data_IF_471810057759
#
_entry.id   IF_471810057759
#
_cell.length_a   1.000
_cell.length_b   1.000
_cell.length_c   1.000
_cell.angle_alpha   90.00
_cell.angle_beta   90.00
_cell.angle_gamma   90.00
#
_symmetry.space_group_name_H-M   'P 1'
#
loop_
_entity.id
_entity.type
_entity.pdbx_description
1 polymer ?
#
# COMPACT_ATOMS: atom_id res chain seq x y z
N UNK A 1 0.43 11.05 -8.13
CA UNK A 1 0.28 10.28 -7.01
C UNK A 1 -0.81 9.27 -7.01
N UNK A 2 -0.96 8.16 -6.26
CA UNK A 2 -2.01 7.10 -6.52
C UNK A 2 -3.17 7.67 -6.01
N UNK A 3 -4.05 6.98 -6.59
CA UNK A 3 -5.74 6.97 -6.01
C UNK A 3 -5.81 6.25 -4.28
N UNK A 4 -5.37 5.81 -4.46
CA UNK A 4 -5.51 4.83 -3.08
C UNK A 4 -5.03 5.81 -1.87
N UNK A 5 -4.43 6.79 -1.81
CA UNK A 5 -3.72 7.78 -1.17
C UNK A 5 -4.97 8.63 -1.07
N UNK A 6 -5.60 9.27 -2.13
CA UNK A 6 -6.68 9.73 -2.46
C UNK A 6 -8.17 9.26 -1.73
N UNK A 7 -8.31 8.34 -2.47
CA UNK A 7 -9.47 7.51 -1.40
C UNK A 7 -8.89 7.36 -0.03
N UNK A 8 -8.20 6.67 0.42
CA UNK A 8 -8.02 6.76 2.25
C UNK A 8 -7.82 8.08 2.80
N UNK A 9 -7.76 8.84 1.98
CA UNK A 9 -7.69 10.55 2.94
C UNK A 9 -8.78 10.61 3.00
N UNK A 10 -9.59 10.91 1.79
CA UNK A 10 -11.13 11.36 2.50
C UNK A 10 -11.92 10.77 3.26
N UNK A 11 -11.43 8.78 3.28
CA UNK A 11 -12.04 7.71 4.36
C UNK A 11 -11.47 8.21 5.46
N UNK A 12 -10.35 8.69 5.57
CA UNK A 12 -9.75 9.70 6.77
C UNK A 12 -10.55 10.66 7.63
N UNK A 13 -10.56 11.46 6.42
CA UNK A 13 -11.65 13.39 7.14
C UNK A 13 -12.96 12.50 7.26
N UNK A 14 -13.49 11.75 6.70
CA UNK A 14 -14.78 10.98 7.25
C UNK A 14 -15.20 10.30 8.42
N UNK A 15 -14.22 9.53 8.62
CA UNK A 15 -14.06 8.88 9.86
C UNK A 15 -13.49 9.59 11.14
N UNK A 16 -12.54 10.76 10.99
CA UNK A 16 -11.89 11.03 11.87
C UNK A 16 -12.95 12.75 12.51
N UNK A 17 -13.59 13.13 10.87
CA UNK A 17 -14.16 14.70 11.46
C UNK A 17 -15.68 14.71 11.07
N UNK A 18 -16.34 13.17 10.25
CA UNK A 18 -17.36 13.23 10.42
C UNK A 18 -18.14 13.41 8.81
N UNK A 19 -19.24 13.20 8.26
CA UNK A 19 -19.40 13.86 6.66
C UNK A 19 -19.58 15.07 6.61
N UNK A 20 -20.05 15.88 7.55
CA UNK A 20 -20.29 17.36 7.43
C UNK A 20 -18.52 17.64 7.55
N UNK A 21 -17.99 17.78 7.51
CA UNK A 21 -16.38 18.00 7.09
C UNK A 21 -15.91 17.55 6.03
N UNK A 22 -16.07 16.18 5.33
CA UNK A 22 -16.03 16.20 4.17
C UNK A 22 -16.99 16.66 3.09
N UNK A 23 -17.75 16.85 3.27
CA UNK A 23 -18.67 17.63 2.26
C UNK A 23 -18.29 19.31 2.48
N UNK A 24 -17.99 19.68 3.38
CA UNK A 24 -17.13 21.07 3.21
C UNK A 24 -16.20 20.69 2.64
N UNK A 25 -14.93 19.63 3.00
CA UNK A 25 -14.01 19.89 1.91
C UNK A 25 -13.74 19.44 0.81
N UNK A 26 -14.79 18.83 0.21
CA UNK A 26 -15.32 18.78 -1.20
C UNK A 26 -15.62 19.58 -1.92
N UNK A 27 -16.61 20.62 -1.43
CA UNK A 27 -17.08 22.11 -1.94
C UNK A 27 -15.69 22.81 -1.81
N UNK A 28 -14.99 22.86 -1.30
CA UNK A 28 -13.89 23.67 -1.41
C UNK A 28 -12.90 23.39 -2.07
N UNK A 29 -12.74 22.33 -2.67
CA UNK A 29 -11.96 21.55 -3.91
C UNK A 29 -12.28 21.73 -4.85
N UNK A 30 -13.77 22.01 -5.03
CA UNK A 30 -14.67 21.74 -6.32
C UNK A 30 -14.82 20.80 -6.86
N UNK A 31 -14.77 19.35 -5.87
CA UNK A 31 -15.53 18.45 -6.26
C UNK A 31 -17.07 18.22 -5.73
N UNK A 32 -17.87 17.25 -7.15
CA UNK A 32 -19.19 17.39 -6.27
C UNK A 32 -19.11 15.88 -4.91
N UNK A 33 -20.15 16.22 -3.87
CA UNK A 33 -20.13 15.58 -3.15
C UNK A 33 -20.28 14.20 -3.35
N UNK A 34 -20.91 13.46 -4.46
CA UNK A 34 -20.87 12.53 -4.84
C UNK A 34 -19.67 11.52 -5.71
N UNK A 35 -18.15 12.67 -5.94
CA UNK A 35 -17.52 12.24 -6.15
C UNK A 35 -16.25 10.99 -5.84
N UNK A 36 -16.05 10.01 -5.80
CA UNK A 36 -15.25 9.55 -4.71
C UNK A 36 -13.94 9.35 -5.46
N UNK A 37 -12.98 9.20 -5.22
CA UNK A 37 -11.87 9.16 -5.74
C UNK A 37 -11.48 7.32 -6.05
N UNK A 38 -10.91 7.26 -7.27
CA UNK A 38 -11.01 5.86 -7.92
C UNK A 38 -9.59 5.43 -7.97
N UNK A 39 -9.50 4.53 -7.05
CA UNK A 39 -8.22 3.98 -6.32
C UNK A 39 -7.65 3.34 -7.64
N UNK A 40 -7.40 2.99 -8.51
CA UNK A 40 -7.08 2.70 -9.64
C UNK A 40 -6.38 3.61 -10.74
N UNK A 41 -6.84 5.35 -10.44
CA UNK A 41 -6.28 6.37 -11.02
C UNK A 41 -5.23 7.20 -10.71
N UNK A 42 -4.44 7.50 -11.50
CA UNK A 42 -3.60 8.94 -10.69
C UNK A 42 -3.79 10.08 -10.85
N UNK A 43 -3.78 11.03 -9.86
CA UNK A 43 -4.06 12.08 -9.55
C UNK A 43 -2.83 12.88 -10.01
N UNK A 44 -2.99 14.38 -9.87
CA UNK A 44 -2.19 15.46 -9.58
C UNK A 44 -1.47 15.32 -7.96
N UNK A 45 -0.24 15.86 -7.96
CA UNK A 45 0.49 15.88 -6.68
C UNK A 45 -0.45 17.09 -5.70
N UNK A 46 -0.52 17.92 -7.07
CA UNK A 46 -0.69 19.27 -5.97
C UNK A 46 -2.29 19.64 -5.67
N UNK A 47 -3.05 18.39 -6.17
CA UNK A 47 -4.75 18.30 -5.78
C UNK A 47 -4.51 17.92 -4.18
N UNK A 48 -3.60 16.91 -4.10
CA UNK A 48 -3.86 16.51 -2.48
C UNK A 48 -3.12 17.66 -1.41
N UNK A 49 -2.06 18.39 -1.90
CA UNK A 49 -1.61 19.07 -1.16
C UNK A 49 -2.52 20.25 -1.06
N UNK A 50 -3.12 20.97 -1.91
CA UNK A 50 -4.27 21.76 -1.88
C UNK A 50 -5.72 21.68 -1.21
N UNK A 51 -5.59 20.12 -0.93
CA UNK A 51 -6.85 19.51 -0.36
C UNK A 51 -6.19 19.00 1.53
N UNK A 52 -5.29 19.33 1.57
CA UNK A 52 -4.81 19.30 2.95
C UNK A 52 -4.70 20.29 3.74
N UNK A 53 -4.51 21.63 3.07
CA UNK A 53 -4.61 23.30 3.43
C UNK A 53 -5.82 23.63 3.33
N UNK A 54 -6.86 22.52 2.68
CA UNK A 54 -8.04 22.89 2.94
C UNK A 54 -9.09 21.82 3.64
N UNK A 55 -8.33 21.31 4.49
CA UNK A 55 -8.67 20.72 5.60
C UNK A 55 -7.89 20.86 6.77
N UNK A 56 -6.69 21.28 6.54
CA UNK A 56 -6.22 22.14 7.85
C UNK A 56 -7.05 23.05 8.16
N UNK A 57 -7.52 24.22 7.29
CA UNK A 57 -8.46 25.21 7.46
C UNK A 57 -9.37 24.57 8.57
N UNK A 58 -9.97 24.03 7.63
CA UNK A 58 -11.76 23.18 8.06
C UNK A 58 -11.37 22.76 9.38
N UNK A 59 -10.74 21.89 9.73
CA UNK A 59 -10.77 21.08 11.31
C UNK A 59 -9.30 22.24 12.12
N UNK A 60 -8.87 23.13 11.75
CA UNK A 60 -8.29 23.91 12.64
C UNK A 60 -6.73 23.27 13.14
N UNK A 61 -6.28 21.52 12.78
CA UNK A 61 -5.33 21.28 13.07
C UNK A 61 -4.03 21.90 12.05
N UNK A 62 -2.72 21.82 12.44
CA UNK A 62 -1.90 21.99 11.73
C UNK A 62 -1.76 21.04 10.33
N UNK A 63 -1.09 20.99 8.80
CA UNK A 63 -1.28 20.43 8.12
C UNK A 63 -0.04 19.33 8.29
N UNK A 64 0.88 18.98 8.95
CA UNK A 64 1.79 18.04 9.73
C UNK A 64 0.72 17.12 10.39
N UNK A 65 0.47 17.86 11.75
CA UNK A 65 -0.89 16.85 12.46
C UNK A 65 -1.71 16.20 11.66
N UNK A 66 -2.21 16.43 10.78
CA UNK A 66 -3.36 16.06 9.93
C UNK A 66 -2.70 14.80 8.75
N UNK A 67 -1.45 15.05 8.50
CA UNK A 67 -0.64 14.45 7.66
C UNK A 67 -0.04 13.19 8.11
N UNK A 68 0.45 13.29 9.91
CA UNK A 68 1.12 12.42 10.93
C UNK A 68 -0.13 11.43 11.13
N UNK A 69 -1.62 12.31 11.52
CA UNK A 69 -2.75 11.07 11.84
C UNK A 69 -3.01 10.75 10.15
N UNK A 70 -3.20 10.79 9.16
CA UNK A 70 -3.52 9.98 7.95
C UNK A 70 -1.98 9.00 7.83
N UNK A 71 -1.32 9.20 7.72
CA UNK A 71 -0.02 8.16 7.43
C UNK A 71 -0.35 6.92 8.78
N UNK A 72 -0.89 7.62 9.81
CA UNK A 72 -1.16 6.42 10.80
C UNK A 72 -2.13 5.68 10.37
N UNK A 73 -3.54 6.14 9.89
CA UNK A 73 -4.66 5.85 9.54
C UNK A 73 -4.45 5.31 8.38
N UNK A 74 -3.33 5.35 7.41
CA UNK A 74 -3.46 4.50 5.85
C UNK A 74 -2.50 3.53 6.52
N UNK A 75 -1.93 3.34 6.96
CA UNK A 75 -1.44 1.67 7.71
C UNK A 75 -2.92 1.28 8.34
N UNK A 76 -3.45 1.27 9.08
CA UNK A 76 -4.56 0.79 9.74
C UNK A 76 -5.34 0.43 9.41
N UNK A 77 -6.35 1.48 8.19
CA UNK A 77 -8.07 1.11 7.41
C UNK A 77 -7.73 -0.05 7.14
N UNK A 78 -9.25 -0.02 6.75
CA UNK A 78 -9.72 -1.76 6.57
C UNK A 78 -9.19 -1.61 4.81
N UNK A 79 -9.52 -0.54 4.25
CA UNK A 79 -9.23 -0.43 2.78
C UNK A 79 -7.63 -0.56 2.57
N UNK A 80 -6.66 -0.05 2.35
CA UNK A 80 -5.24 -0.73 3.01
C UNK A 80 -5.57 -2.19 2.87
N UNK A 81 -5.36 -2.37 4.72
CA UNK A 81 -5.51 -3.63 4.61
C UNK A 81 -6.07 -4.68 3.42
N UNK A 82 -7.19 -4.41 2.90
CA UNK A 82 -7.35 -5.12 2.28
C UNK A 82 -6.88 -5.34 0.79
N UNK A 83 -6.58 -4.18 -0.09
CA UNK A 83 -5.56 -3.88 -1.21
C UNK A 83 -3.98 -3.89 -1.14
N UNK A 84 -3.82 -3.76 -0.12
CA UNK A 84 -2.10 -4.07 0.22
C UNK A 84 -2.06 -5.61 0.77
N UNK A 85 -2.71 -6.59 1.18
CA UNK A 85 -2.61 -7.79 1.66
C UNK A 85 -1.84 -8.63 1.30
N UNK A 86 -1.17 -9.02 -0.02
CA UNK A 86 -0.12 -9.15 -0.27
C UNK A 86 1.21 -8.84 0.03
N UNK A 87 1.43 -7.65 0.81
CA UNK A 87 2.44 -7.49 1.22
C UNK A 87 2.72 -7.28 3.01
N UNK A 88 1.25 -7.14 3.26
CA UNK A 88 1.26 -6.94 5.28
C UNK A 88 1.05 -8.57 4.96
N UNK A 89 0.37 -9.56 4.03
CA UNK A 89 0.67 -11.15 5.17
C UNK A 89 2.13 -11.56 4.81
N UNK A 90 3.22 -10.65 3.96
CA UNK A 90 4.34 -11.19 3.71
C UNK A 90 5.28 -10.66 5.20
N UNK A 91 5.30 -9.94 5.88
CA UNK A 91 5.84 -9.72 6.80
C UNK A 91 5.33 -9.99 8.08
N UNK A 92 6.06 -10.20 9.48
CA UNK A 92 5.47 -10.33 10.44
C UNK A 92 5.40 -9.15 11.86
N UNK A 93 6.11 -8.35 11.49
CA UNK A 93 6.62 -6.86 12.02
C UNK A 93 6.84 -5.50 11.32
N UNK A 94 6.76 -4.55 12.32
CA UNK A 94 6.66 -3.00 11.70
C UNK A 94 7.98 -3.04 10.91
N UNK A 95 8.84 -3.33 11.48
CA UNK A 95 10.46 -3.15 11.25
C UNK A 95 10.42 -3.65 9.71
N UNK A 96 10.09 -5.56 9.22
CA UNK A 96 10.14 -5.63 8.64
C UNK A 96 9.33 -5.15 7.25
N UNK A 97 7.85 -4.53 7.83
CA UNK A 97 7.42 -3.82 6.61
C UNK A 97 8.22 -2.38 6.50
N UNK A 98 8.67 -2.07 7.26
CA UNK A 98 9.41 -0.71 7.07
C UNK A 98 10.85 -1.24 6.06
N UNK A 99 11.56 -2.05 6.41
CA UNK A 99 12.42 -2.54 5.19
C UNK A 99 11.84 -2.98 4.09
N UNK A 100 10.95 -3.70 3.91
CA UNK A 100 10.07 -3.79 2.48
C UNK A 100 9.78 -2.99 1.50
N UNK A 101 9.19 -1.91 1.98
CA UNK A 101 9.08 -0.41 1.67
C UNK A 101 10.03 -0.16 0.57
N UNK A 102 11.25 -0.26 0.51
CA UNK A 102 12.09 0.12 -0.68
C UNK A 102 11.76 -1.14 -1.62
N UNK A 103 11.54 -2.02 -1.68
CA UNK A 103 11.42 -2.74 -2.80
C UNK A 103 9.89 -2.51 -3.11
N UNK A 104 8.69 -2.51 -2.54
CA UNK A 104 7.33 -2.11 -2.90
C UNK A 104 7.79 -0.93 -4.03
N UNK A 105 8.18 0.23 -3.04
CA UNK A 105 8.11 1.57 -4.05
C UNK A 105 9.24 1.66 -4.83
N UNK A 106 10.15 0.55 -5.08
CA UNK A 106 11.17 0.63 -6.22
C UNK A 106 10.11 -0.18 -7.45
N UNK A 107 9.61 -1.23 -7.26
CA UNK A 107 8.78 -2.17 -8.16
C UNK A 107 7.47 -1.38 -8.80
N UNK A 108 6.75 -0.85 -7.73
CA UNK A 108 5.55 0.39 -7.83
C UNK A 108 5.81 1.60 -9.16
N UNK A 109 7.36 1.85 -8.95
CA UNK A 109 8.08 2.91 -9.97
C UNK A 109 8.30 2.15 -11.24
N UNK A 110 8.81 1.16 -11.12
CA UNK A 110 8.75 0.57 -12.90
C UNK A 110 7.28 -0.27 -13.38
N UNK A 111 6.31 -0.02 -12.60
CA UNK A 111 5.18 -0.13 -13.23
C UNK A 111 4.66 0.81 -14.27
N UNK A 112 4.19 0.93 -15.61
CA UNK A 112 4.10 2.07 -16.54
C UNK A 112 3.15 3.18 -16.55
N UNK A 113 3.09 3.38 -15.16
CA UNK A 113 1.95 4.34 -14.75
C UNK A 113 2.29 5.62 -14.66
N UNK A 114 3.68 5.49 -14.55
CA UNK A 114 4.45 6.74 -14.06
C UNK A 114 4.72 7.23 -12.37
N UNK A 115 4.30 5.88 -11.68
CA UNK A 115 4.67 5.96 -10.47
C UNK A 115 5.81 6.75 -10.01
N UNK A 116 5.67 7.93 -8.92
CA UNK A 116 6.87 8.85 -8.60
C UNK A 116 6.99 8.17 -6.94
N UNK A 117 6.77 6.99 -6.57
CA UNK A 117 7.24 6.94 -4.99
C UNK A 117 8.10 7.60 -4.41
N UNK A 118 8.18 7.76 -2.87
CA UNK A 118 9.32 7.95 -1.99
C UNK A 118 10.54 7.13 -2.56
N UNK A 119 11.74 7.40 -2.21
CA UNK A 119 13.11 6.81 -2.42
C UNK A 119 13.24 6.26 -0.99
N UNK A 120 13.65 5.18 -0.85
CA UNK A 120 14.01 4.97 0.72
C UNK A 120 15.06 4.21 0.56
N UNK A 121 16.13 4.82 1.66
CA UNK A 121 17.09 3.95 1.97
C UNK A 121 17.51 3.26 3.48
N UNK A 122 19.02 2.67 3.89
CA UNK A 122 18.38 2.59 5.34
C UNK A 122 20.20 2.47 5.67
N UNK A 123 20.27 2.97 6.70
CA UNK A 123 21.54 2.52 7.31
C UNK A 123 21.15 1.78 8.53
N UNK A 124 21.85 0.84 9.00
CA UNK A 124 21.34 -0.41 9.96
C UNK A 124 22.16 0.32 11.14
N UNK A 125 21.66 0.35 11.91
CA UNK A 125 21.71 0.96 13.12
C UNK A 125 22.44 -0.72 14.41
N UNK A 126 23.58 -0.60 15.35
CA UNK A 126 24.26 -1.66 16.03
C UNK A 126 22.55 -2.57 16.70
N UNK A 127 21.70 -2.00 16.68
CA UNK A 127 20.97 -2.34 18.01
C UNK A 127 19.79 -3.68 17.43
N UNK A 128 19.91 -4.77 17.47
CA UNK A 128 18.26 -5.54 16.87
C UNK A 128 17.07 -4.54 17.06
N UNK A 129 16.69 -4.63 15.55
CA UNK A 129 15.70 -3.70 15.39
C UNK A 129 15.49 -1.98 15.67
N UNK A 130 16.65 -1.52 15.51
CA UNK A 130 16.87 -0.23 14.91
C UNK A 130 17.12 0.06 13.65
N UNK A 131 17.03 1.05 13.11
CA UNK A 131 16.92 1.69 11.25
C UNK A 131 16.82 2.79 11.51
N UNK A 132 18.24 2.97 10.77
CA UNK A 132 18.00 4.93 10.25
C UNK A 132 17.35 4.76 9.17
N UNK A 133 16.20 5.23 8.44
CA UNK A 133 15.43 5.53 7.55
C UNK A 133 15.71 7.26 6.71
N UNK A 134 16.45 6.90 5.06
CA UNK A 134 16.80 7.93 4.64
C UNK A 134 15.49 8.16 3.32
N UNK A 135 14.91 8.82 3.67
CA UNK A 135 13.52 9.52 2.82
C UNK A 135 14.25 10.38 2.13
N UNK A 136 14.01 10.69 0.51
CA UNK A 136 13.89 11.58 -0.73
C UNK A 136 12.88 11.07 -1.42
N UNK A 137 12.35 12.55 -1.38
CA UNK A 137 10.77 12.77 -2.40
C UNK A 137 10.65 14.10 -2.49
N UNK A 138 10.25 14.44 -3.85
CA UNK A 138 10.54 16.19 -4.13
C UNK A 138 8.93 16.76 -3.29
N UNK A 139 8.04 15.91 -3.10
CA UNK A 139 6.55 15.85 -1.64
C UNK A 139 6.62 16.65 -0.48
N UNK A 140 7.73 16.05 -0.30
CA UNK A 140 8.15 16.28 1.75
C UNK A 140 6.94 15.50 2.27
N UNK A 141 6.77 14.52 2.00
CA UNK A 141 5.48 14.13 3.11
C UNK A 141 6.08 13.06 4.37
N UNK A 142 7.13 14.03 4.72
CA UNK A 142 7.84 12.89 5.75
C UNK A 142 6.71 13.23 7.48
N UNK A 143 5.77 14.48 7.36
CA UNK A 143 4.65 13.46 8.50
C UNK A 143 4.14 12.11 7.94
N UNK A 144 3.65 12.09 6.69
CA UNK A 144 2.88 10.83 6.48
C UNK A 144 3.95 9.47 6.89
N UNK A 145 5.11 9.71 6.24
CA UNK A 145 5.91 8.54 6.40
C UNK A 145 5.96 8.48 8.05
N UNK A 146 6.04 9.26 8.98
CA UNK A 146 6.32 9.18 10.32
C UNK A 146 5.14 8.48 10.92
N UNK A 147 3.43 9.21 10.47
CA UNK A 147 2.13 8.44 10.75
C UNK A 147 2.22 6.98 10.75
N UNK A 148 2.90 6.67 9.15
CA UNK A 148 2.91 5.38 8.68
C UNK A 148 3.75 4.52 9.61
N UNK A 149 5.13 4.58 9.94
CA UNK A 149 5.74 4.19 11.02
C UNK A 149 5.03 3.65 11.99
N UNK A 150 4.19 4.29 12.65
CA UNK A 150 3.70 4.36 14.16
C UNK A 150 2.14 3.77 13.87
N UNK A 151 1.66 3.94 12.81
CA UNK A 151 0.46 3.01 12.36
C UNK A 151 0.96 1.07 12.04
N UNK A 152 2.15 0.97 11.44
CA UNK A 152 3.09 -0.22 11.51
C UNK A 152 3.46 -0.86 12.80
N UNK A 153 3.83 -0.05 13.82
CA UNK A 153 4.07 -0.56 14.91
C UNK A 153 2.69 -1.14 16.02
N UNK A 154 2.35 -0.07 15.75
CA UNK A 154 0.48 -0.61 16.11
C UNK A 154 -0.43 -1.83 15.32
N UNK A 155 -0.56 -1.86 14.35
CA UNK A 155 -0.55 -3.05 13.64
C UNK A 155 0.01 -4.28 13.87
N UNK A 156 1.33 -4.49 14.12
CA UNK A 156 1.78 -6.03 14.74
C UNK A 156 2.09 -5.71 16.70
N UNK A 157 1.24 -4.80 17.43
CA UNK A 157 1.10 -4.86 18.44
C UNK A 157 2.47 -3.51 19.28
N UNK A 158 3.58 -3.83 18.62
CA UNK A 158 4.92 -3.40 18.97
C UNK A 158 4.79 -1.92 19.09
N UNK A 159 5.80 -1.41 19.85
CA UNK A 159 5.83 0.32 20.24
C UNK A 159 7.28 0.82 19.60
N UNK A 160 7.05 2.11 19.16
CA UNK A 160 8.25 2.58 18.37
C UNK A 160 8.69 3.57 18.96
N UNK A 161 10.19 3.95 19.30
CA UNK A 161 10.78 5.45 19.51
C UNK A 161 11.10 5.93 17.99
N UNK A 162 10.68 7.20 17.37
CA UNK A 162 11.17 7.60 16.09
C UNK A 162 12.18 9.33 16.98
N UNK A 163 13.10 9.36 16.22
CA UNK A 163 14.00 10.54 16.53
C UNK A 163 14.16 11.11 15.08
N UNK A 164 13.41 12.39 14.48
CA UNK A 164 14.42 12.97 13.69
C UNK A 164 15.51 13.61 13.03
N UNK A 165 16.75 13.12 12.41
CA UNK A 165 17.50 13.33 12.55
C UNK A 165 17.59 14.93 11.83
N UNK A 166 17.31 14.68 10.52
CA UNK A 166 17.36 15.83 9.38
C UNK A 166 16.06 15.57 8.28
N UNK A 167 15.35 16.86 8.20
CA UNK A 167 13.87 17.19 7.28
C UNK A 167 14.23 17.87 6.40
N UNK A 168 13.43 17.67 5.01
CA UNK A 168 13.69 17.98 3.64
C UNK A 168 12.27 19.44 4.02
N UNK A 169 11.34 19.37 4.79
CA UNK A 169 10.97 20.44 5.39
C UNK A 169 11.50 21.90 6.13
N UNK A 170 13.00 21.47 6.73
CA UNK A 170 13.95 22.23 7.18
C UNK A 170 14.60 23.01 6.51
N UNK A 171 14.94 22.64 5.02
CA UNK A 171 16.26 22.73 3.70
C UNK A 171 17.46 21.48 3.93
N UNK A 172 16.90 20.29 4.49
CA UNK A 172 17.76 19.04 4.12
C UNK A 172 17.46 18.74 2.85
N UNK A 173 18.76 17.93 2.24
CA UNK A 173 18.63 17.40 1.20
C UNK A 173 17.91 16.59 1.26
N UNK A 174 17.64 15.26 2.21
CA UNK A 174 16.56 14.11 2.57
C UNK A 174 16.21 14.57 3.96
N UNK A 175 15.20 13.73 4.44
CA UNK A 175 14.98 13.32 5.57
C UNK A 175 15.64 12.57 6.33
N UNK A 176 16.36 12.31 7.53
CA UNK A 176 16.60 11.24 8.27
C UNK A 176 15.88 10.73 9.37
N UNK A 177 15.13 9.74 9.70
CA UNK A 177 14.36 9.14 10.50
C UNK A 177 14.96 7.69 11.54
N UNK A 178 15.23 8.27 12.22
CA UNK A 178 15.23 6.66 13.48
C UNK A 178 14.57 6.04 14.02
N UNK A 179 14.00 4.80 13.71
CA UNK A 179 13.27 4.02 14.82
C UNK A 179 13.55 2.66 15.36
N UNK A 180 13.44 3.01 16.60
CA UNK A 180 13.70 1.92 16.94
C UNK A 180 12.54 1.19 17.82
N UNK A 181 12.35 -0.31 17.37
CA UNK A 181 11.29 -0.71 17.58
C UNK A 181 11.48 -1.60 18.61
N UNK A 182 10.54 -1.51 19.83
CA UNK A 182 10.58 -2.71 20.68
C UNK A 182 9.97 -3.79 20.30
N UNK A 183 10.50 -5.11 21.00
CA UNK A 183 10.08 -6.32 21.03
C UNK A 183 8.83 -6.53 21.70
N UNK A 184 7.78 -7.18 20.97
CA UNK A 184 6.44 -7.30 21.83
C UNK A 184 6.45 -8.52 23.01
N UNK A 185 5.94 -8.20 23.75
CA UNK A 185 5.66 -9.09 24.80
C UNK A 185 4.48 -10.07 25.32
N UNK A 186 3.55 -9.46 24.71
CA UNK A 186 2.21 -9.53 24.52
C UNK A 186 0.99 -10.30 23.91
N UNK A 187 1.34 -10.85 22.51
CA UNK A 187 0.37 -11.31 21.74
C UNK A 187 0.37 -12.89 21.36
N UNK A 188 1.40 -13.85 22.33
CA UNK A 188 0.95 -15.20 21.61
C UNK A 188 -0.09 -16.01 22.80
N UNK A 189 -0.83 -15.54 23.69
CA UNK A 189 -1.60 -16.42 24.68
C UNK A 189 -2.64 -16.05 25.29
N UNK A 190 -3.15 -15.27 24.30
CA UNK A 190 -5.39 -15.48 24.53
C UNK A 190 -5.73 -15.12 23.56
N UNK A 191 -6.12 -16.55 22.97
CA UNK A 191 -6.79 -16.98 22.08
C UNK A 191 -7.95 -18.09 22.09
N UNK A 192 -9.31 -17.97 22.15
CA UNK A 192 -10.19 -19.14 22.58
C UNK A 192 -9.67 -20.38 21.37
N UNK A 193 -10.53 -21.32 21.91
CA UNK A 193 -10.31 -22.46 20.82
C UNK A 193 -11.14 -22.01 19.60
N UNK A 194 -12.13 -21.08 19.43
CA UNK A 194 -13.25 -21.12 18.30
C UNK A 194 -12.51 -19.79 17.37
N UNK A 195 -11.70 -18.78 18.08
CA UNK A 195 -10.68 -18.08 17.77
C UNK A 195 -9.66 -18.38 16.75
N UNK A 196 -8.93 -20.03 17.44
CA UNK A 196 -7.98 -20.63 16.65
C UNK A 196 -8.33 -21.49 15.45
N UNK A 197 -9.80 -22.00 15.28
CA UNK A 197 -10.40 -23.05 14.77
C UNK A 197 -10.80 -21.70 13.27
N UNK A 198 -10.81 -20.49 13.06
CA UNK A 198 -11.66 -19.43 12.69
C UNK A 198 -10.43 -19.04 11.81
N UNK A 199 -9.28 -18.72 12.77
CA UNK A 199 -7.91 -18.23 12.06
C UNK A 199 -7.04 -19.43 11.48
N UNK A 200 -7.24 -20.65 11.69
CA UNK A 200 -7.05 -21.26 10.77
C UNK A 200 -7.01 -21.52 9.33
N UNK A 201 -9.13 -21.83 9.35
CA UNK A 201 -9.63 -21.34 8.03
C UNK A 201 -9.01 -20.33 7.11
N UNK A 202 -9.27 -19.25 8.07
CA UNK A 202 -8.63 -17.82 7.46
C UNK A 202 -7.22 -18.14 6.70
N UNK A 203 -6.14 -18.47 7.76
CA UNK A 203 -4.67 -18.82 7.16
C UNK A 203 -4.75 -19.63 6.15
N UNK A 204 -5.33 -20.54 6.40
CA UNK A 204 -5.55 -21.83 4.67
C UNK A 204 -5.92 -21.12 3.41
N UNK A 205 -7.11 -20.24 3.12
CA UNK A 205 -7.80 -19.54 2.44
C UNK A 205 -6.43 -18.41 2.17
N UNK A 206 -5.36 -17.94 3.31
CA UNK A 206 -4.71 -16.71 3.00
C UNK A 206 -3.59 -17.33 2.38
N UNK A 207 -2.78 -18.35 2.43
CA UNK A 207 -1.72 -19.32 2.09
C UNK A 207 -2.16 -19.21 0.88
N UNK A 208 -3.34 -20.27 0.26
CA UNK A 208 -3.80 -20.57 -0.74
C UNK A 208 -4.10 -19.51 -2.27
N UNK A 209 -4.45 -18.31 -1.63
CA UNK A 209 -4.23 -16.94 -2.38
C UNK A 209 -2.58 -16.74 -2.67
N UNK A 210 -2.13 -16.47 -1.71
CA UNK A 210 -0.88 -16.80 -1.74
C UNK A 210 0.25 -17.06 -2.72
N UNK A 211 -0.05 -18.34 -2.79
CA UNK A 211 0.76 -19.25 -3.54
C UNK A 211 -0.04 -19.46 -4.73
N UNK A 212 -1.64 -18.90 -4.68
CA UNK A 212 -1.76 -18.43 -6.48
C UNK A 212 -1.34 -17.32 -7.11
N UNK A 213 -0.96 -16.33 -6.47
CA UNK A 213 -0.40 -15.29 -6.64
C UNK A 213 1.62 -15.33 -7.15
N UNK A 214 1.74 -16.30 -6.75
CA UNK A 214 3.16 -17.10 -7.13
C UNK A 214 3.29 -17.38 -8.32
N UNK A 215 1.80 -18.59 -8.44
CA UNK A 215 1.96 -19.31 -9.56
C UNK A 215 1.39 -18.46 -10.60
N UNK A 216 0.90 -17.27 -10.44
CA UNK A 216 0.25 -16.39 -11.68
C UNK A 216 2.11 -15.29 -11.98
N UNK A 217 2.88 -15.07 -10.77
CA UNK A 217 4.17 -14.37 -11.31
C UNK A 217 4.26 -15.20 -12.22
N UNK A 218 4.70 -16.41 -12.04
CA UNK A 218 5.18 -17.58 -13.02
C UNK A 218 5.24 -17.87 -14.37
N UNK A 219 3.80 -17.94 -14.53
CA UNK A 219 3.21 -17.42 -15.77
C UNK A 219 3.04 -16.15 -16.75
N UNK A 220 3.03 -15.49 -15.81
CA UNK A 220 2.97 -13.76 -16.34
C UNK A 220 4.47 -13.57 -17.61
N UNK A 221 3.96 -12.98 -18.89
CA UNK A 221 5.19 -12.09 -19.09
C UNK A 221 6.37 -11.31 -18.48
N UNK A 222 7.18 -11.33 -18.65
CA UNK A 222 8.23 -10.24 -18.01
C UNK A 222 8.34 -8.51 -19.29
N UNK A 223 7.76 -9.15 -20.46
CA UNK A 223 7.64 -8.09 -21.64
C UNK A 223 6.43 -7.32 -21.57
N UNK A 224 6.15 -6.54 -21.66
CA UNK A 224 4.75 -6.07 -21.88
C UNK A 224 4.18 -6.11 -22.91
N UNK A 225 4.88 -5.85 -24.31
CA UNK A 225 4.97 -6.50 -25.81
C UNK A 225 4.07 -7.89 -25.87
N UNK A 226 4.35 -9.15 -24.83
CA UNK A 226 3.88 -10.15 -24.71
C UNK A 226 2.67 -10.29 -23.33
N UNK A 227 2.16 -9.31 -23.19
CA UNK A 227 1.17 -9.09 -22.14
C UNK A 227 0.02 -10.10 -21.88
N UNK A 228 -0.53 -10.70 -20.98
CA UNK A 228 -1.71 -11.68 -21.43
C UNK A 228 -3.17 -11.13 -20.70
N UNK A 229 -4.33 -11.25 -21.26
CA UNK A 229 -5.47 -10.89 -20.92
C UNK A 229 -5.62 -12.15 -19.63
N UNK A 230 -6.60 -12.19 -18.87
CA UNK A 230 -7.55 -12.30 -17.88
C UNK A 230 -7.46 -14.24 -18.14
N UNK A 231 -8.62 -14.16 -19.37
CA UNK A 231 -8.35 -15.61 -19.99
C UNK A 231 -7.41 -16.05 -21.22
N UNK A 232 -6.20 -15.49 -21.01
CA UNK A 232 -4.99 -16.64 -21.15
C UNK A 232 -4.50 -16.64 -19.58
N UNK A 233 -4.24 -16.42 -19.12
CA UNK A 233 -3.99 -16.10 -17.66
C UNK A 233 -4.63 -17.83 -17.21
N UNK A 234 -5.84 -17.38 -16.92
CA UNK A 234 -6.48 -18.74 -16.80
C UNK A 234 -6.20 -20.30 -17.23
N UNK A 235 -5.85 -20.16 -18.66
CA UNK A 235 -6.05 -21.43 -19.55
C UNK A 235 -4.26 -21.88 -19.01
N UNK A 236 -3.08 -21.03 -19.26
CA UNK A 236 -1.86 -20.97 -18.40
C UNK A 236 -2.20 -21.43 -17.09
N UNK A 237 -2.67 -21.19 -16.27
CA UNK A 237 -2.91 -22.27 -14.84
C UNK A 237 -3.20 -23.01 -15.16
N UNK A 238 -4.14 -23.59 -15.81
CA UNK A 238 -5.09 -25.00 -15.70
C UNK A 238 -3.98 -25.88 -16.35
N UNK A 239 -3.55 -25.53 -17.14
CA UNK A 239 -2.53 -26.11 -18.09
C UNK A 239 -1.05 -26.68 -17.21
N UNK A 240 -0.58 -25.51 -16.22
CA UNK A 240 0.51 -26.13 -15.51
C UNK A 240 0.41 -26.72 -14.38
N UNK A 241 -1.18 -26.64 -13.78
CA UNK A 241 -1.09 -26.62 -12.21
C UNK A 241 -2.44 -27.09 -12.06
N UNK A 242 -2.49 -28.13 -11.19
CA UNK A 242 -3.84 -28.85 -10.67
C UNK A 242 -4.63 -27.64 -9.68
N UNK A 243 -5.27 -26.69 -9.99
CA UNK A 243 -6.04 -25.41 -9.20
C UNK A 243 -7.55 -26.65 -8.80
N UNK A 244 -8.50 -26.31 -7.86
CA UNK A 244 -9.34 -26.36 -7.40
C UNK A 244 -10.45 -25.35 -8.25
N UNK A 245 -11.25 -25.95 -8.56
CA UNK A 245 -12.46 -24.65 -9.25
C UNK A 245 -12.48 -23.54 -8.85
N UNK A 246 -12.42 -23.27 -7.30
CA UNK A 246 -12.89 -22.14 -6.50
C UNK A 246 -11.49 -20.99 -7.24
N UNK A 247 -10.68 -21.47 -6.97
CA UNK A 247 -9.37 -20.82 -7.11
C UNK A 247 -9.31 -20.81 -8.96
N UNK A 248 -9.77 -21.15 -10.11
CA UNK A 248 -10.09 -21.20 -11.33
C UNK A 248 -11.12 -19.56 -11.36
N UNK A 249 -11.90 -19.55 -10.59
CA UNK A 249 -12.59 -18.50 -10.89
C UNK A 249 -12.26 -16.97 -11.31
N UNK A 250 -12.92 -16.60 -12.19
CA UNK A 250 -12.37 -14.91 -12.62
C UNK A 250 -12.54 -13.88 -11.82
N UNK A 251 -13.31 -13.90 -10.46
CA UNK A 251 -13.43 -12.78 -9.81
C UNK A 251 -11.82 -13.00 -8.68
N UNK A 252 -11.41 -14.66 -8.82
CA UNK A 252 -10.99 -14.60 -7.58
C UNK A 252 -9.34 -14.24 -8.54
N UNK A 253 -9.28 -14.63 -9.91
CA UNK A 253 -8.22 -14.37 -10.50
C UNK A 253 -7.77 -12.99 -10.23
N UNK A 254 -9.02 -12.16 -10.45
CA UNK A 254 -8.97 -10.90 -10.73
C UNK A 254 -8.39 -10.30 -9.50
N UNK A 255 -9.29 -10.51 -8.47
CA UNK A 255 -8.50 -10.34 -6.98
C UNK A 255 -7.19 -10.46 -6.39
N UNK A 256 -6.63 -11.19 -7.14
CA UNK A 256 -5.27 -12.13 -6.76
C UNK A 256 -4.36 -10.77 -7.52
N UNK A 257 -4.27 -10.92 -8.78
CA UNK A 257 -3.58 -9.63 -9.95
C UNK A 257 -3.73 -8.13 -9.02
N UNK A 258 -5.48 -7.87 -8.77
CA UNK A 258 -5.37 -6.86 -8.20
C UNK A 258 -4.41 -6.73 -6.62
N UNK A 259 -4.18 -7.65 -6.01
CA UNK A 259 -3.11 -7.65 -4.41
C UNK A 259 -1.66 -7.30 -5.34
N UNK A 260 -1.27 -8.24 -6.36
CA UNK A 260 -0.04 -7.88 -7.04
C UNK A 260 -0.17 -6.93 -7.41
N UNK A 261 -0.78 -6.35 -8.39
CA UNK A 261 -0.74 -5.00 -8.86
C UNK A 261 -0.61 -3.64 -7.40
N UNK A 262 -1.18 -3.87 -6.55
CA UNK A 262 -0.72 -3.13 -5.58
C UNK A 262 0.29 -3.20 -4.64
N UNK A 263 1.13 -4.47 -4.73
CA UNK A 263 2.62 -4.73 -4.31
C UNK A 263 3.72 -4.70 -5.77
N UNK A 264 3.41 -4.15 -6.70
CA UNK A 264 3.92 -3.58 -7.07
C UNK A 264 4.62 -4.84 -8.03
N UNK A 265 4.28 -6.16 -8.25
CA UNK A 265 4.66 -7.37 -8.99
C UNK A 265 4.20 -7.50 -10.56
N UNK A 266 2.72 -6.65 -10.28
CA UNK A 266 2.35 -7.17 -11.81
C UNK A 266 1.71 -5.44 -12.39
N UNK A 267 1.78 -5.51 -13.68
CA UNK A 267 1.50 -4.16 -14.35
C UNK A 267 0.65 -4.58 -15.15
N UNK A 268 -0.67 -3.51 -16.02
CA UNK A 268 -1.70 -3.72 -16.51
C UNK A 268 -2.02 -2.81 -17.70
N UNK A 269 -2.62 -2.94 -18.10
CA UNK A 269 -2.81 -2.25 -19.52
C UNK A 269 -4.06 -1.12 -19.51
N UNK A 270 -4.08 -0.91 -18.10
CA UNK A 270 -5.19 0.04 -17.34
C UNK A 270 -5.10 0.90 -17.88
N UNK A 271 -6.09 2.18 -17.65
CA UNK A 271 -5.89 3.49 -18.04
C UNK A 271 -6.04 3.87 -19.60
N UNK A 272 -6.77 3.18 -20.23
CA UNK A 272 -7.04 3.00 -21.69
C UNK A 272 -8.16 3.41 -21.79
N UNK A 273 -8.51 4.03 -23.25
CA UNK A 273 -10.06 4.57 -23.14
C UNK A 273 -10.42 2.93 -23.68
N UNK A 274 -9.98 2.45 -24.24
CA UNK A 274 -10.97 0.38 -24.09
C UNK A 274 -10.86 -0.32 -23.21
N UNK A 275 -10.28 0.25 -22.12
CA UNK A 275 -9.93 -0.87 -20.94
C UNK A 275 -11.46 -1.44 -19.67
N UNK A 276 -11.11 -2.73 -20.86
CA UNK A 276 -12.57 -3.62 -20.19
C UNK A 276 -11.75 -4.80 -19.34
N UNK A 277 -12.48 -5.63 -18.39
CA UNK A 277 -11.82 -6.35 -17.71
C UNK A 277 -11.38 -8.04 -18.84
N UNK A 278 -12.28 -7.90 -19.93
CA UNK A 278 -11.82 -8.95 -20.97
C UNK A 278 -10.84 -8.81 -21.80
N UNK A 279 -9.95 -7.30 -22.22
CA UNK A 279 -9.28 -7.13 -22.74
C UNK A 279 -8.15 -6.34 -22.59
N UNK A 280 -8.61 -6.22 -21.11
CA UNK A 280 -7.25 -5.49 -19.93
C UNK A 280 -6.04 -6.50 -20.29
N UNK A 281 -4.89 -6.34 -20.46
CA UNK A 281 -3.35 -7.30 -20.32
C UNK A 281 -2.67 -7.00 -19.07
N UNK A 282 -2.20 -7.95 -18.69
CA UNK A 282 -1.00 -8.04 -17.59
C UNK A 282 0.42 -8.29 -17.75
N UNK A 283 1.22 -7.91 -17.46
CA UNK A 283 2.48 -8.68 -17.48
C UNK A 283 3.42 -8.44 -16.20
N UNK A 284 4.27 -9.43 -15.85
CA UNK A 284 5.07 -9.22 -14.65
C UNK A 284 6.38 -7.93 -14.88
N UNK A 285 6.27 -7.21 -13.22
CA UNK A 285 7.09 -6.28 -13.11
C UNK A 285 8.61 -7.14 -12.84
N UNK A 286 9.79 -7.04 -13.59
CA UNK A 286 10.64 -7.09 -12.75
C UNK A 286 11.66 -6.68 -11.93
N UNK A 287 12.21 -7.14 -10.90
CA UNK A 287 12.97 -6.49 -9.51
C UNK A 287 14.50 -6.75 -10.33
N UNK A 288 15.31 -5.72 -9.23
CA UNK A 288 16.65 -5.64 -10.07
C UNK A 288 17.53 -6.73 -9.52
N UNK A 289 17.19 -7.56 -8.86
CA UNK A 289 17.98 -8.96 -8.51
C UNK A 289 17.13 -10.38 -9.36
N UNK A 290 16.56 -9.97 -10.46
CA UNK A 290 16.22 -11.27 -11.20
C UNK A 290 17.16 -11.09 -12.65
N UNK A 291 18.29 -10.98 -12.78
CA UNK A 291 19.22 -11.52 -13.61
C UNK A 291 20.72 -11.86 -13.23
#
# INVERSE_FOLDING_TARGET
>A
MHGLIFATWEKYLAERFGGGLLSAYREAIGESPSATPLVSRFYDDHVLLEGVATASRLSGLSPDQLLREYGRYFILNSLTGHLCKYILSGVNSAYDLLLTMRDVHSRLRKTAAGLTPPLFNYEFAPDERSVVLIYDSPRQLCAVLWGAIEGAAERYGEEVAIYEQSCMKRGDSVCRLEATFARNSRSAEQLSEQARANAFEQQTHQNALKELGQRILTILPTDEGRAVTLSEIRQLLVQRYRLTPTYQRPAVLLQVLRHLQFAGYVAASSNQPDDNLTTRRYWRVTTYWEH
#
